data_IF_422531995486
#
_entry.id   IF_422531995486
#
_cell.length_a   1.000
_cell.length_b   1.000
_cell.length_c   1.000
_cell.angle_alpha   90.00
_cell.angle_beta   90.00
_cell.angle_gamma   90.00
#
_symmetry.space_group_name_H-M   'P 1'
#
loop_
_entity.id
_entity.type
_entity.pdbx_description
1 polymer ?
#
# COMPACT_ATOMS: atom_id res chain seq x y z
N UNK A 1 2.46 6.55 30.22
CA UNK A 1 1.31 5.77 29.45
C UNK A 1 1.83 4.28 29.45
N UNK A 2 1.61 3.64 30.47
CA UNK A 2 1.87 1.75 30.57
C UNK A 2 1.68 1.95 28.75
N UNK A 3 2.82 1.05 28.45
CA UNK A 3 3.29 0.28 27.57
C UNK A 3 2.73 -0.83 27.58
N UNK A 4 1.42 -1.23 26.73
CA UNK A 4 0.32 -2.33 26.58
C UNK A 4 1.43 -3.05 25.80
N UNK A 5 1.52 -4.00 26.55
CA UNK A 5 2.64 -5.01 25.55
C UNK A 5 1.98 -5.60 24.22
N UNK A 6 2.47 -5.90 23.27
CA UNK A 6 2.10 -5.88 22.08
C UNK A 6 1.18 -7.21 22.06
N UNK A 7 0.09 -7.55 21.60
CA UNK A 7 -0.51 -9.14 20.64
C UNK A 7 0.13 -9.24 20.21
N UNK A 8 0.73 -10.42 20.58
CA UNK A 8 1.13 -11.92 20.00
C UNK A 8 -0.08 -12.10 18.93
N UNK A 9 0.48 -12.87 17.90
CA UNK A 9 -0.44 -13.28 16.45
C UNK A 9 -0.83 -14.07 16.96
N UNK A 10 -2.15 -14.23 16.76
CA UNK A 10 -3.03 -15.77 17.08
C UNK A 10 -2.70 -17.13 16.10
N UNK A 11 -2.27 -16.48 15.26
CA UNK A 11 -1.44 -18.10 14.23
C UNK A 11 -0.19 -17.43 13.21
N UNK A 12 0.68 -18.03 13.11
CA UNK A 12 1.42 -17.61 11.90
C UNK A 12 2.12 -18.22 10.74
N UNK A 13 1.39 -17.69 9.69
CA UNK A 13 1.79 -18.54 8.28
C UNK A 13 3.41 -18.47 8.04
N UNK A 14 3.79 -19.94 7.50
CA UNK A 14 5.20 -19.84 6.56
C UNK A 14 5.50 -20.31 5.48
N UNK A 15 6.40 -20.56 4.99
CA UNK A 15 7.09 -20.68 3.51
C UNK A 15 6.93 -21.71 3.22
N UNK A 16 7.64 -22.66 3.95
CA UNK A 16 7.34 -23.99 4.46
C UNK A 16 5.79 -25.13 4.28
N UNK A 17 4.81 -24.33 4.93
CA UNK A 17 3.59 -25.20 5.28
C UNK A 17 2.31 -23.80 4.61
N UNK A 18 2.33 -23.11 4.37
CA UNK A 18 1.16 -22.32 3.67
C UNK A 18 1.80 -21.07 2.28
N UNK A 19 3.04 -21.43 2.11
CA UNK A 19 3.45 -20.68 0.87
C UNK A 19 3.87 -19.46 0.70
N UNK A 20 3.82 -18.62 2.12
CA UNK A 20 3.94 -17.52 2.26
C UNK A 20 4.27 -17.28 3.59
N UNK A 21 4.70 -15.91 3.58
CA UNK A 21 4.54 -15.53 5.05
C UNK A 21 3.56 -14.31 6.12
N UNK A 22 2.90 -14.79 7.02
CA UNK A 22 1.71 -14.75 7.22
C UNK A 22 1.83 -13.93 8.99
N UNK A 23 0.87 -13.31 9.78
CA UNK A 23 0.41 -12.93 10.94
C UNK A 23 -0.90 -12.61 11.09
N UNK A 24 -1.47 -13.72 11.28
CA UNK A 24 -2.95 -13.44 12.02
C UNK A 24 -3.78 -12.95 13.23
N UNK A 25 -4.23 -12.25 13.18
CA UNK A 25 -5.00 -11.47 14.28
C UNK A 25 -6.47 -11.53 13.96
N UNK A 26 -6.78 -12.27 15.29
CA UNK A 26 -8.42 -12.37 14.82
C UNK A 26 -9.18 -11.54 15.53
N UNK A 27 -10.09 -11.03 14.83
CA UNK A 27 -10.83 -9.80 15.23
C UNK A 27 -11.99 -10.75 16.13
N UNK A 28 -13.25 -9.48 16.72
CA UNK A 28 -14.20 -9.73 17.68
C UNK A 28 -15.56 -9.81 17.03
N UNK A 29 -15.77 -8.21 16.82
CA UNK A 29 -17.11 -7.89 15.83
C UNK A 29 -17.33 -8.50 14.89
N UNK A 30 -16.32 -8.33 13.57
CA UNK A 30 -16.14 -8.76 12.33
C UNK A 30 -15.39 -9.82 12.01
N UNK A 31 -15.15 -10.68 12.82
CA UNK A 31 -14.13 -11.72 12.89
C UNK A 31 -14.17 -12.79 11.45
N UNK A 32 -15.73 -12.63 10.76
CA UNK A 32 -15.76 -12.73 9.60
C UNK A 32 -15.36 -12.42 8.51
N UNK A 33 -15.13 -10.99 8.60
CA UNK A 33 -14.71 -10.24 7.61
C UNK A 33 -12.57 -10.10 7.57
N UNK A 34 -12.01 -10.25 7.08
CA UNK A 34 -10.56 -10.81 6.97
C UNK A 34 -10.32 -9.31 5.98
N UNK A 35 -9.43 -9.34 7.01
CA UNK A 35 -8.30 -7.55 5.68
C UNK A 35 -6.94 -8.04 5.78
N UNK A 36 -6.26 -8.42 4.45
CA UNK A 36 -4.93 -8.45 4.10
C UNK A 36 -4.35 -7.68 4.09
N UNK A 37 -3.33 -7.09 4.94
CA UNK A 37 -2.75 -5.84 5.01
C UNK A 37 -1.03 -6.07 4.74
N UNK A 38 -0.51 -5.40 3.96
CA UNK A 38 0.80 -5.29 2.98
C UNK A 38 1.61 -3.95 3.45
N UNK A 39 2.78 -3.90 4.04
CA UNK A 39 3.49 -2.74 4.23
C UNK A 39 4.19 -1.85 2.83
N UNK A 40 4.19 -0.52 3.00
CA UNK A 40 5.37 -0.04 2.26
C UNK A 40 7.10 -0.83 1.71
N UNK A 41 7.58 0.09 1.15
CA UNK A 41 8.58 -0.19 0.56
C UNK A 41 9.52 0.18 1.96
N UNK A 42 9.81 0.26 3.02
CA UNK A 42 10.60 0.28 3.71
C UNK A 42 10.15 -0.47 5.52
N UNK A 43 8.99 -0.74 5.35
CA UNK A 43 8.33 -1.55 6.40
C UNK A 43 8.63 -2.80 6.24
N UNK A 44 9.01 -3.05 7.90
CA UNK A 44 9.91 -4.62 8.29
C UNK A 44 8.32 -4.86 8.71
N UNK A 45 9.23 -6.49 9.17
CA UNK A 45 7.57 -7.49 9.61
C UNK A 45 7.12 -6.65 11.33
N UNK A 46 8.05 -5.99 12.21
CA UNK A 46 7.54 -5.74 13.04
C UNK A 46 6.61 -4.52 12.83
N UNK A 47 7.15 -3.58 12.42
CA UNK A 47 5.94 -2.07 11.72
C UNK A 47 4.98 -2.69 11.39
N UNK A 48 4.67 -3.53 10.37
CA UNK A 48 3.24 -3.97 9.78
C UNK A 48 2.41 -4.69 10.51
N UNK A 49 3.08 -5.32 11.61
CA UNK A 49 2.50 -6.60 12.42
C UNK A 49 1.65 -5.59 13.20
N UNK A 50 2.57 -4.62 13.71
CA UNK A 50 1.88 -3.15 14.50
C UNK A 50 0.62 -2.69 14.30
N UNK A 51 0.42 -2.01 12.89
CA UNK A 51 -0.33 -1.63 12.04
C UNK A 51 -1.57 -3.00 12.07
N UNK A 52 -1.39 -4.06 11.56
CA UNK A 52 -2.10 -5.51 11.74
C UNK A 52 -2.94 -5.39 13.02
N UNK A 53 -2.08 -5.58 13.94
CA UNK A 53 -2.63 -5.63 15.51
C UNK A 53 -3.76 -4.36 15.66
N UNK A 54 -3.09 -2.90 15.71
CA UNK A 54 -4.46 -2.28 15.81
C UNK A 54 -5.47 -1.88 15.10
N UNK A 55 -5.36 -2.85 13.08
CA UNK A 55 -6.80 -2.96 13.01
C UNK A 55 -7.63 -4.01 13.26
N UNK A 56 -6.92 -4.98 13.82
CA UNK A 56 -7.58 -6.03 14.62
C UNK A 56 -8.76 -5.60 15.98
N UNK A 57 -8.23 -4.42 16.51
CA UNK A 57 -8.92 -4.25 17.45
C UNK A 57 -9.69 -2.98 17.24
N UNK A 58 -9.95 -2.75 15.42
CA UNK A 58 -11.15 -1.98 15.22
C UNK A 58 -12.61 -3.59 14.62
N UNK A 59 -12.01 -4.68 15.23
CA UNK A 59 -13.25 -5.66 15.26
C UNK A 59 -12.86 -6.65 13.80
N UNK A 60 -12.19 -6.34 13.05
CA UNK A 60 -11.63 -7.26 11.78
C UNK A 60 -11.12 -8.41 12.45
N UNK A 61 -10.74 -9.45 11.40
CA UNK A 61 -9.99 -10.18 11.69
C UNK A 61 -8.72 -9.78 10.43
N UNK A 62 -7.35 -9.74 10.62
CA UNK A 62 -6.36 -8.84 9.85
C UNK A 62 -5.53 -10.07 10.03
N UNK A 63 -4.85 -10.01 8.23
CA UNK A 63 -3.54 -10.92 8.26
C UNK A 63 -2.63 -9.71 7.74
N UNK A 64 -1.42 -9.82 8.34
CA UNK A 64 -0.30 -9.14 7.91
C UNK A 64 0.36 -10.47 6.49
N UNK A 65 0.76 -10.25 5.58
CA UNK A 65 1.47 -10.47 4.52
C UNK A 65 2.84 -10.07 4.73
N UNK A 66 3.99 -10.72 4.52
CA UNK A 66 5.16 -10.42 4.14
C UNK A 66 5.46 -10.62 2.43
N UNK A 67 5.30 -9.91 1.75
CA UNK A 67 6.22 -10.15 0.55
C UNK A 67 7.18 -10.17 0.02
N UNK A 68 7.80 -8.75 0.51
CA UNK A 68 9.47 -9.05 0.33
C UNK A 68 9.84 -8.49 1.74
N UNK A 69 11.10 -8.02 2.07
CA UNK A 69 11.41 -7.69 3.03
C UNK A 69 11.62 -8.28 4.42
N UNK A 70 10.80 -9.29 4.66
CA UNK A 70 10.48 -9.95 5.71
C UNK A 70 11.33 -11.21 5.45
N UNK A 71 12.23 -11.68 6.42
CA UNK A 71 13.41 -12.57 6.56
C UNK A 71 12.48 -14.26 6.33
N UNK A 72 12.58 -14.93 5.62
CA UNK A 72 13.98 -15.18 4.59
C UNK A 72 13.81 -14.34 3.03
N UNK A 73 12.52 -13.56 3.15
CA UNK A 73 12.48 -13.04 1.73
C UNK A 73 13.03 -12.41 1.01
N UNK A 74 13.67 -11.96 -0.24
CA UNK A 74 14.44 -10.47 -0.88
C UNK A 74 14.25 -9.83 0.16
N UNK A 75 15.27 -8.65 -0.47
CA UNK A 75 15.01 -7.12 0.17
C UNK A 75 14.71 -6.31 -0.62
N UNK A 76 14.93 -7.02 -2.16
CA UNK A 76 15.32 -6.26 -2.95
C UNK A 76 13.42 -6.55 -3.91
N UNK A 77 13.16 -5.08 -4.51
CA UNK A 77 11.64 -4.89 -5.41
C UNK A 77 11.94 -5.80 -6.63
N UNK A 78 12.29 -6.90 -6.82
CA UNK A 78 12.36 -7.72 -7.60
C UNK A 78 11.28 -9.13 -7.73
N UNK A 79 10.71 -9.08 -8.86
CA UNK A 79 9.81 -10.17 -9.28
C UNK A 79 9.22 -10.88 -8.17
N UNK A 80 8.43 -10.11 -7.28
CA UNK A 80 7.60 -9.97 -5.90
C UNK A 80 6.80 -10.75 -6.26
N UNK A 81 6.43 -11.62 -5.84
CA UNK A 81 5.24 -12.76 -6.65
C UNK A 81 3.89 -12.10 -5.85
N UNK A 82 3.11 -12.52 -6.63
CA UNK A 82 1.33 -11.86 -6.09
C UNK A 82 0.65 -13.29 -5.73
N UNK A 83 1.55 -13.92 -6.10
CA UNK A 83 1.08 -15.57 -5.60
C UNK A 83 0.99 -15.78 -4.10
N UNK A 84 1.85 -14.71 -3.33
CA UNK A 84 1.39 -15.05 -1.57
C UNK A 84 0.29 -14.45 -1.58
N UNK A 85 -0.56 -13.29 -2.34
CA UNK A 85 -1.71 -12.69 -1.89
C UNK A 85 -2.50 -14.36 -2.12
N UNK A 86 -2.19 -14.90 -3.30
CA UNK A 86 -3.70 -15.98 -3.64
C UNK A 86 -3.58 -16.98 -2.67
N UNK A 87 -2.26 -17.16 -2.27
CA UNK A 87 -2.12 -18.22 -1.17
C UNK A 87 -2.68 -18.17 0.10
N UNK A 88 -2.40 -16.40 0.51
CA UNK A 88 -3.14 -15.76 1.80
C UNK A 88 -4.86 -15.79 1.31
N UNK A 89 -5.09 -15.38 0.03
CA UNK A 89 -7.00 -15.86 0.12
C UNK A 89 -7.03 -17.56 0.25
N UNK A 90 -6.60 -18.16 -0.30
CA UNK A 90 -6.67 -19.73 -0.02
C UNK A 90 -6.95 -20.40 1.43
N UNK A 91 -5.85 -19.67 2.32
CA UNK A 91 -5.28 -19.96 3.54
C UNK A 91 -6.53 -19.64 4.37
N UNK A 92 -7.20 -18.22 3.96
CA UNK A 92 -8.45 -17.38 4.76
C UNK A 92 -9.60 -18.12 4.55
N UNK A 93 -10.41 -18.70 3.25
CA UNK A 93 -11.20 -19.50 3.03
C UNK A 93 -11.14 -21.11 3.19
N UNK A 94 -10.27 -21.43 3.45
CA UNK A 94 -10.15 -22.88 3.55
C UNK A 94 -9.01 -23.63 4.95
N UNK A 95 -8.25 -22.73 5.89
CA UNK A 95 -7.50 -23.09 6.85
C UNK A 95 -7.67 -22.10 7.70
N UNK A 96 -8.47 -20.96 7.72
CA UNK A 96 -7.93 -20.04 8.55
C UNK A 96 -9.36 -20.48 10.08
N UNK A 97 -8.42 -20.44 10.88
CA UNK A 97 -9.35 -20.78 12.59
C UNK A 97 -10.65 -19.99 12.50
N UNK A 98 -11.19 -19.48 11.73
CA UNK A 98 -12.68 -18.64 11.12
C UNK A 98 -13.27 -18.51 10.34
N UNK A 99 -13.96 -18.85 10.09
CA UNK A 99 -14.61 -19.00 9.38
C UNK A 99 -14.90 -17.78 8.19
N UNK A 100 -14.47 -17.50 7.35
CA UNK A 100 -14.58 -16.06 6.30
C UNK A 100 -14.95 -16.00 5.36
N UNK A 101 -16.20 -14.89 5.25
CA UNK A 101 -17.07 -14.79 4.28
C UNK A 101 -16.96 -13.18 3.44
N UNK A 102 -15.95 -12.56 3.81
CA UNK A 102 -15.57 -11.49 3.24
C UNK A 102 -14.15 -11.08 2.94
N UNK A 103 -13.49 -10.97 2.14
CA UNK A 103 -11.77 -10.36 2.21
C UNK A 103 -11.31 -8.94 1.68
N UNK A 104 -11.02 -8.40 2.48
CA UNK A 104 -10.37 -6.59 1.73
C UNK A 104 -8.96 -7.03 1.96
N UNK A 105 -8.45 -5.96 1.21
CA UNK A 105 -7.29 -5.72 0.90
C UNK A 105 -6.89 -4.76 1.12
N UNK A 106 -5.39 -3.90 1.78
CA UNK A 106 -5.15 -2.77 2.34
C UNK A 106 -3.22 -2.86 1.92
N UNK A 107 -2.96 -1.74 1.69
CA UNK A 107 -1.51 -1.55 1.47
C UNK A 107 -1.39 0.08 1.61
N UNK A 108 -0.31 0.48 1.54
CA UNK A 108 0.61 1.73 1.41
C UNK A 108 1.64 2.23 0.80
N UNK A 109 1.92 3.11 -0.25
CA UNK A 109 2.86 3.30 -0.90
C UNK A 109 3.17 2.01 -2.00
N UNK A 110 4.26 1.27 -1.76
CA UNK A 110 4.54 0.07 -2.64
C UNK A 110 3.45 -0.91 -2.46
N UNK A 111 3.07 -1.23 -0.98
CA UNK A 111 2.23 -2.17 -1.05
C UNK A 111 0.35 -1.64 -1.42
N UNK A 112 0.92 -0.43 -1.69
CA UNK A 112 -0.92 0.08 -2.51
C UNK A 112 -1.07 -0.33 -3.97
N UNK A 113 -0.06 -0.22 -4.15
CA UNK A 113 0.42 -0.66 -6.29
C UNK A 113 -0.07 -2.11 -5.77
N UNK A 114 0.74 -2.77 -5.06
CA UNK A 114 0.50 -4.43 -4.88
C UNK A 114 -0.62 -5.00 -4.60
N UNK A 115 -1.84 -3.80 -3.12
CA UNK A 115 -3.29 -4.32 -3.61
C UNK A 115 -4.15 -3.90 -4.77
N UNK A 116 -3.64 -3.14 -5.47
CA UNK A 116 -4.32 -2.82 -6.72
C UNK A 116 -4.25 -3.71 -7.38
N UNK A 117 -2.67 -4.23 -7.63
CA UNK A 117 -2.29 -5.50 -8.85
C UNK A 117 -3.22 -7.00 -8.52
N UNK A 118 -3.14 -7.09 -6.81
CA UNK A 118 -3.23 -7.96 -6.20
C UNK A 118 -5.22 -8.15 -6.48
N UNK A 119 -5.80 -7.05 -6.58
CA UNK A 119 -7.19 -7.44 -6.06
C UNK A 119 -7.49 -6.78 -7.76
N UNK A 120 -6.98 -6.68 -8.72
CA UNK A 120 -7.11 -7.13 -10.04
C UNK A 120 -7.11 -8.47 -10.95
N UNK A 121 -6.40 -9.45 -10.05
CA UNK A 121 -5.92 -10.16 -10.56
C UNK A 121 -6.86 -11.29 -9.84
N UNK A 122 -6.84 -11.33 -8.69
CA UNK A 122 -7.69 -12.16 -7.47
C UNK A 122 -9.08 -11.45 -6.86
N UNK A 123 -10.22 -12.11 -7.85
CA UNK A 123 -11.46 -12.11 -8.04
C UNK A 123 -12.19 -11.74 -6.71
N UNK A 124 -11.57 -13.09 -5.36
CA UNK A 124 -11.71 -13.01 -4.33
C UNK A 124 -11.77 -12.04 -3.24
N UNK A 125 -11.00 -10.53 -4.02
CA UNK A 125 -10.64 -9.99 -2.99
C UNK A 125 -11.98 -9.01 -3.12
N UNK A 126 -12.79 -8.56 -2.22
CA UNK A 126 -14.14 -7.76 -2.63
C UNK A 126 -14.22 -6.69 -1.95
N UNK A 127 -12.82 -5.62 -1.78
CA UNK A 127 -12.77 -4.53 -0.94
C UNK A 127 -11.08 -4.33 -1.07
N UNK A 128 -10.55 -2.85 -1.93
CA UNK A 128 -9.55 -3.03 -2.30
C UNK A 128 -9.40 -1.30 -1.30
N UNK A 129 -8.69 -1.31 -0.71
CA UNK A 129 -8.42 0.45 -0.44
C UNK A 129 -6.44 0.55 -0.22
N UNK A 130 -6.16 1.46 -1.06
CA UNK A 130 -5.28 1.53 -1.57
C UNK A 130 -4.70 3.22 -1.52
N UNK A 131 -3.74 3.09 -0.66
CA UNK A 131 -2.95 4.77 0.34
C UNK A 131 -1.65 5.05 -0.18
N UNK A 132 -1.74 6.01 -0.89
CA UNK A 132 -0.31 6.93 -1.68
C UNK A 132 0.17 6.11 -2.69
N UNK A 133 -0.64 4.89 -3.32
CA UNK A 133 -0.19 4.51 -4.51
C UNK A 133 -0.24 4.93 -5.59
N UNK A 134 0.15 4.13 -6.28
CA UNK A 134 0.58 4.36 -8.24
C UNK A 134 -0.38 3.03 -8.93
N UNK A 135 -0.52 3.74 -10.06
CA UNK A 135 -1.23 3.58 -11.34
C UNK A 135 -0.65 2.45 -12.16
N UNK A 136 0.54 2.40 -12.13
CA UNK A 136 1.06 1.51 -13.20
C UNK A 136 1.94 0.43 -12.36
N UNK A 137 2.32 -0.58 -12.72
CA UNK A 137 3.76 -1.50 -12.12
C UNK A 137 4.96 -0.80 -12.78
N UNK A 138 6.14 -0.41 -11.99
CA UNK A 138 7.49 -0.27 -12.47
C UNK A 138 8.02 -1.42 -12.16
N UNK A 139 9.10 -1.80 -13.36
CA UNK A 139 10.64 -2.20 -13.24
C UNK A 139 10.79 -2.57 -11.76
N UNK A 140 11.18 -3.65 -12.04
CA UNK A 140 12.80 -4.24 -10.73
C UNK A 140 13.65 -3.65 -10.41
N UNK A 141 14.08 -3.34 -9.11
CA UNK A 141 15.25 -2.73 -8.71
C UNK A 141 15.87 -3.20 -7.68
N UNK A 142 17.18 -3.76 -7.78
CA UNK A 142 18.07 -4.09 -6.46
C UNK A 142 18.53 -2.66 -5.98
N UNK A 143 19.04 -2.58 -4.88
CA UNK A 143 19.26 -1.59 -4.02
C UNK A 143 18.93 -0.25 -4.13
N UNK A 144 17.38 0.06 -4.88
CA UNK A 144 16.80 0.77 -5.83
C UNK A 144 17.21 1.13 -6.79
N UNK A 145 18.07 1.59 -7.49
CA UNK A 145 18.73 1.97 -8.43
C UNK A 145 19.18 1.12 -9.29
N UNK A 146 19.60 -0.41 -9.32
CA UNK A 146 20.01 -1.07 -10.47
C UNK A 146 19.07 -1.65 -11.21
N UNK A 147 18.74 -1.57 -12.08
CA UNK A 147 17.84 -2.06 -13.09
C UNK A 147 18.05 -3.39 -13.15
N UNK A 148 16.78 -4.28 -13.79
CA UNK A 148 16.97 -6.12 -13.32
C UNK A 148 16.34 -6.46 -14.59
N UNK A 149 15.42 -5.44 -15.79
CA UNK A 149 15.31 -5.61 -16.79
C UNK A 149 13.82 -7.09 -16.84
N UNK A 150 13.18 -6.85 -15.33
CA UNK A 150 12.31 -7.74 -14.86
C UNK A 150 11.31 -6.51 -13.84
N UNK A 151 9.70 -6.76 -14.33
CA UNK A 151 8.86 -6.42 -13.48
C UNK A 151 9.02 -6.44 -11.97
N UNK A 152 8.54 -5.62 -11.11
CA UNK A 152 8.75 -5.39 -9.65
C UNK A 152 7.89 -6.21 -9.55
N UNK A 153 7.04 -6.93 -9.93
CA UNK A 153 5.83 -7.77 -9.30
C UNK A 153 5.65 -9.05 -9.81
N UNK A 154 5.17 -10.51 -10.17
CA UNK A 154 4.83 -11.23 -10.76
C UNK A 154 3.79 -12.29 -10.23
N UNK A 155 3.18 -13.00 -11.14
CA UNK A 155 1.88 -13.91 -10.88
C UNK A 155 2.18 -15.18 -11.95
N UNK A 156 2.02 -16.10 -11.43
CA UNK A 156 2.04 -18.03 -11.58
C UNK A 156 3.53 -17.16 -12.42
N UNK A 157 4.81 -16.78 -11.60
CA UNK A 157 5.74 -17.13 -12.46
C UNK A 157 6.22 -16.04 -13.55
N UNK A 158 5.22 -15.36 -13.96
CA UNK A 158 5.65 -14.44 -15.16
C UNK A 158 5.52 -12.95 -14.60
N UNK A 159 6.05 -12.23 -15.59
CA UNK A 159 6.27 -10.94 -15.30
C UNK A 159 4.75 -10.19 -15.48
N UNK A 160 4.43 -9.57 -14.83
CA UNK A 160 3.38 -8.58 -14.33
C UNK A 160 4.08 -7.35 -15.30
N UNK A 161 2.73 -6.75 -16.51
CA UNK A 161 3.45 -5.56 -17.65
C UNK A 161 4.03 -4.69 -16.84
N UNK A 162 5.10 -4.29 -17.11
CA UNK A 162 6.08 -2.97 -16.05
C UNK A 162 6.44 -1.91 -17.01
N UNK A 163 6.67 -0.77 -16.56
CA UNK A 163 7.57 -0.08 -17.16
C UNK A 163 8.98 -0.03 -16.83
N UNK A 164 9.67 -0.06 -18.24
CA UNK A 164 11.07 0.48 -17.52
C UNK A 164 11.75 1.89 -17.26
N UNK A 165 12.62 1.53 -16.27
CA UNK A 165 12.91 2.40 -15.24
C UNK A 165 14.63 3.36 -16.01
N UNK A 166 14.30 4.51 -16.63
CA UNK A 166 15.47 4.71 -17.10
C UNK A 166 16.21 5.74 -16.33
N UNK A 167 16.94 5.12 -15.49
CA UNK A 167 16.93 6.42 -14.40
C UNK A 167 18.00 7.64 -14.92
N UNK A 168 19.26 6.70 -15.31
CA UNK A 168 20.38 7.63 -15.27
C UNK A 168 19.91 8.53 -16.69
N UNK A 169 19.52 8.44 -17.84
CA UNK A 169 19.03 8.61 -18.88
C UNK A 169 18.35 9.78 -18.41
N UNK A 170 17.32 9.98 -18.09
CA UNK A 170 16.54 10.94 -16.86
C UNK A 170 16.81 11.50 -16.00
N UNK A 171 17.80 11.57 -15.61
CA UNK A 171 18.76 12.48 -14.37
C UNK A 171 18.76 13.83 -14.26
N UNK A 172 19.51 14.18 -15.66
CA UNK A 172 19.67 15.70 -15.60
C UNK A 172 18.26 16.60 -15.79
N UNK A 173 17.17 15.62 -16.60
CA UNK A 173 15.94 16.11 -16.34
C UNK A 173 15.19 16.44 -14.98
N UNK A 174 15.41 15.04 -14.44
CA UNK A 174 15.07 15.23 -12.71
C UNK A 174 15.45 16.39 -12.19
N UNK A 175 16.66 16.40 -12.00
CA UNK A 175 17.28 17.48 -11.38
C UNK A 175 16.78 18.78 -11.94
N UNK A 176 17.17 19.18 -12.90
CA UNK A 176 15.99 20.32 -13.67
C UNK A 176 15.15 21.06 -13.31
N UNK A 177 14.01 19.90 -13.36
CA UNK A 177 12.66 19.61 -12.37
C UNK A 177 12.88 20.01 -11.24
N UNK A 178 13.22 19.16 -10.20
CA UNK A 178 13.16 19.38 -8.80
C UNK A 178 14.06 20.87 -8.69
N UNK A 179 15.00 21.49 -9.12
CA UNK A 179 15.49 22.86 -8.94
C UNK A 179 14.18 24.31 -8.76
N UNK A 180 13.62 23.54 -9.77
CA UNK A 180 12.79 24.55 -10.43
C UNK A 180 11.17 24.32 -9.54
N UNK A 181 10.84 23.26 -8.78
CA UNK A 181 9.83 23.63 -8.03
C UNK A 181 10.17 24.45 -6.91
N UNK A 182 9.24 25.98 -6.62
CA UNK A 182 9.57 26.92 -5.64
C UNK A 182 8.68 26.59 -4.03
N UNK A 183 7.53 25.31 -4.44
CA UNK A 183 6.89 25.00 -3.15
C UNK A 183 7.87 24.12 -2.15
N UNK A 184 8.89 23.38 -2.96
CA UNK A 184 8.90 22.31 -2.09
C UNK A 184 9.98 22.03 -1.87
N UNK A 185 11.02 22.63 -2.49
CA UNK A 185 12.39 22.27 -2.35
C UNK A 185 13.39 21.20 -2.33
N UNK A 186 14.41 21.33 -2.20
CA UNK A 186 15.57 20.31 -2.12
C UNK A 186 15.02 18.50 -1.54
N UNK A 187 14.19 18.35 -1.35
CA UNK A 187 13.51 16.80 -0.29
C UNK A 187 12.53 16.13 -1.02
N UNK A 188 12.14 16.84 -1.97
CA UNK A 188 10.87 15.47 -3.24
C UNK A 188 11.48 15.29 -4.40
N UNK A 189 13.06 14.91 -4.25
CA UNK A 189 13.49 14.76 -5.46
C UNK A 189 12.85 13.07 -6.27
N UNK A 190 12.08 12.16 -5.46
CA UNK A 190 11.65 11.06 -5.89
C UNK A 190 10.25 11.18 -6.71
N UNK A 191 9.68 12.36 -6.26
CA UNK A 191 7.99 12.62 -7.34
C UNK A 191 8.94 13.12 -8.58
N UNK A 192 9.76 14.62 -8.72
CA UNK A 192 10.18 14.13 -9.86
C UNK A 192 10.82 13.39 -10.79
N UNK A 193 11.49 12.10 -9.84
CA UNK A 193 12.38 11.06 -10.76
C UNK A 193 11.21 10.45 -11.26
N UNK A 194 10.22 10.03 -10.55
CA UNK A 194 9.33 9.26 -10.93
C UNK A 194 8.38 10.26 -12.27
N UNK A 195 7.97 10.88 -12.44
CA UNK A 195 7.32 11.86 -13.16
C UNK A 195 7.88 12.42 -14.52
N UNK A 196 9.70 12.31 -14.22
CA UNK A 196 10.34 12.21 -15.50
C UNK A 196 10.54 10.64 -16.18
N UNK A 197 11.15 9.86 -15.68
CA UNK A 197 11.38 8.62 -15.91
C UNK A 197 9.66 7.89 -16.46
N UNK A 198 8.88 8.20 -16.31
CA UNK A 198 7.53 7.55 -16.71
C UNK A 198 6.43 8.60 -17.12
N UNK A 199 7.11 9.77 -17.78
CA UNK A 199 5.93 10.49 -18.44
C UNK A 199 5.26 10.01 -19.78
N UNK A 200 5.87 8.80 -20.32
CA UNK A 200 5.80 8.02 -21.62
C UNK A 200 5.57 7.12 -21.16
N UNK A 201 4.80 6.30 -20.35
CA UNK A 201 4.05 5.39 -19.67
C UNK A 201 3.36 4.54 -20.84
N UNK A 202 3.17 3.49 -20.88
CA UNK A 202 2.49 2.85 -21.54
C UNK A 202 0.96 1.99 -21.16
N UNK A 203 -0.06 2.07 -21.63
CA UNK A 203 -0.97 1.39 -21.45
C UNK A 203 -0.85 -0.40 -21.03
N UNK A 204 0.40 -0.74 -21.38
CA UNK A 204 0.42 -2.56 -21.43
C UNK A 204 1.27 -2.27 -19.28
N UNK A 205 1.58 -1.27 -19.03
CA UNK A 205 2.30 -0.99 -17.75
C UNK A 205 1.12 -0.72 -16.86
N UNK A 206 -0.43 -0.14 -16.94
CA UNK A 206 -0.66 0.20 -16.34
C UNK A 206 -1.30 -0.74 -15.50
N UNK A 207 -2.00 -0.52 -14.42
CA UNK A 207 -2.54 -1.73 -13.41
C UNK A 207 -4.15 -1.82 -13.60
N UNK A 208 -4.79 -2.64 -14.22
CA UNK A 208 -6.16 -3.35 -14.47
C UNK A 208 -7.63 -3.00 -13.74
N UNK A 209 -7.17 -1.61 -12.82
CA UNK A 209 -7.98 -1.15 -12.06
C UNK A 209 -9.50 -1.56 -12.23
N UNK A 210 -10.15 -1.72 -13.35
CA UNK A 210 -11.43 -2.07 -13.78
C UNK A 210 -11.83 -3.93 -13.68
N UNK A 211 -10.76 -4.65 -13.71
CA UNK A 211 -10.45 -5.92 -13.23
C UNK A 211 -10.67 -6.23 -11.81
N UNK A 212 -10.71 -5.19 -10.88
CA UNK A 212 -11.56 -5.68 -9.50
C UNK A 212 -12.91 -6.01 -9.30
N UNK A 213 -13.20 -6.75 -8.86
CA UNK A 213 -14.29 -7.41 -8.51
C UNK A 213 -14.79 -7.11 -6.83
N UNK A 214 -14.53 -6.12 -6.66
CA UNK A 214 -15.14 -5.02 -5.22
C UNK A 214 -14.87 -3.56 -5.13
N UNK A 215 -15.39 -3.04 -4.00
CA UNK A 215 -15.62 -1.60 -3.73
C UNK A 215 -13.68 -1.48 -3.63
N UNK A 216 -13.74 0.04 -4.38
CA UNK A 216 -12.45 0.38 -4.25
C UNK A 216 -12.36 1.67 -3.15
N UNK A 217 -11.36 2.18 -2.01
CA UNK A 217 -11.42 3.21 -2.09
C UNK A 217 -9.08 4.09 -2.51
N UNK A 218 -9.31 4.97 -2.90
CA UNK A 218 -8.08 5.62 -3.13
C UNK A 218 -7.79 6.54 -1.91
N UNK A 219 -6.64 6.63 -1.55
CA UNK A 219 -6.41 8.10 -0.75
C UNK A 219 -4.76 8.30 -0.85
N UNK A 220 -4.50 9.58 -1.29
CA UNK A 220 -3.62 10.76 -1.62
C UNK A 220 -3.58 11.86 -0.20
N UNK A 221 -2.39 12.13 -0.02
CA UNK A 221 -2.41 13.72 0.09
C UNK A 221 -2.46 14.35 -1.12
N UNK A 222 -2.89 15.80 -1.19
CA UNK A 222 -2.64 16.61 -2.16
C UNK A 222 -2.02 17.05 -3.01
N UNK A 223 -0.70 16.78 -2.42
CA UNK A 223 0.81 16.72 -2.78
C UNK A 223 1.62 15.54 -2.09
N UNK A 224 1.76 14.70 -2.83
CA UNK A 224 2.76 13.30 -2.71
C UNK A 224 3.99 13.44 -3.69
N UNK A 225 5.02 14.12 -2.23
CA UNK A 225 6.82 14.16 -2.27
C UNK A 225 7.70 12.83 -2.87
N UNK A 226 6.72 11.66 -2.33
CA UNK A 226 7.48 10.15 -2.39
C UNK A 226 6.89 9.34 -4.18
N UNK A 227 5.60 9.33 -4.13
CA UNK A 227 5.00 8.78 -5.02
C UNK A 227 3.80 10.17 -5.61
N UNK A 228 3.77 10.41 -6.62
CA UNK A 228 3.15 11.53 -7.35
C UNK A 228 1.52 10.33 -7.10
N UNK A 229 0.95 10.03 -6.28
CA UNK A 229 -0.59 9.41 -6.09
C UNK A 229 -1.20 10.14 -6.00
N UNK A 230 -1.16 11.75 -5.68
CA UNK A 230 -2.09 13.16 -6.12
C UNK A 230 -2.14 13.00 -7.74
N UNK A 231 -1.33 12.72 -8.84
CA UNK A 231 -2.00 12.34 -10.04
C UNK A 231 -1.95 11.13 -10.75
N UNK A 232 -1.84 10.07 -9.38
CA UNK A 232 -1.90 8.97 -10.22
C UNK A 232 -3.36 8.56 -9.57
N UNK A 233 -3.90 8.98 -8.72
CA UNK A 233 -5.58 8.04 -8.30
C UNK A 233 -6.36 9.03 -9.33
N UNK A 234 -6.77 10.17 -9.33
CA UNK A 234 -7.63 10.83 -10.17
C UNK A 234 -7.31 10.75 -11.88
N UNK A 235 -6.71 9.57 -12.81
CA UNK A 235 -6.31 8.72 -13.49
C UNK A 235 -6.77 7.02 -13.41
N UNK A 236 -6.60 6.86 -11.84
CA UNK A 236 -7.80 5.84 -11.79
C UNK A 236 -8.72 5.60 -11.68
N UNK A 237 -9.21 6.92 -10.81
CA UNK A 237 -10.68 7.26 -11.27
C UNK A 237 -11.82 7.46 -12.02
N UNK A 238 -10.88 8.25 -12.92
CA UNK A 238 -11.30 8.25 -14.78
C UNK A 238 -11.56 7.15 -15.34
N UNK A 239 -10.35 6.14 -15.16
CA UNK A 239 -10.35 4.88 -15.83
C UNK A 239 -11.97 3.54 -15.39
N UNK A 240 -11.81 3.79 -14.13
CA UNK A 240 -13.32 3.33 -12.94
C UNK A 240 -14.38 3.94 -13.76
N UNK A 241 -14.65 5.42 -14.17
CA UNK A 241 -15.75 5.59 -14.52
C UNK A 241 -16.26 5.42 -15.98
N UNK A 242 -15.17 5.58 -16.64
CA UNK A 242 -14.92 5.44 -18.27
C UNK A 242 -15.40 4.17 -18.60
N UNK A 243 -14.63 3.15 -17.62
CA UNK A 243 -15.50 1.57 -18.13
C UNK A 243 -16.64 1.58 -17.15
N UNK A 244 -17.53 2.43 -16.93
CA UNK A 244 -18.56 1.82 -15.98
C UNK A 244 -18.61 0.81 -14.92
N UNK A 245 -17.30 0.92 -14.13
CA UNK A 245 -17.08 -0.17 -13.23
C UNK A 245 -18.14 -0.08 -12.31
N UNK A 246 -18.46 -1.18 -11.84
CA UNK A 246 -19.98 -1.49 -11.41
C UNK A 246 -19.74 -1.26 -9.89
N UNK A 247 -18.64 -1.52 -9.52
CA UNK A 247 -18.80 -1.61 -7.69
C UNK A 247 -18.47 0.15 -6.93
N UNK A 248 -19.00 0.11 -6.00
CA UNK A 248 -18.84 1.66 -4.94
C UNK A 248 -16.89 1.72 -5.20
N UNK A 249 -16.89 2.75 -5.67
CA UNK A 249 -14.73 3.55 -6.25
C UNK A 249 -15.19 5.28 -5.77
N UNK A 250 -14.37 5.37 -4.79
CA UNK A 250 -13.68 6.64 -4.03
C UNK A 250 -12.53 6.85 -3.72
N UNK A 251 -12.20 8.20 -3.62
CA UNK A 251 -11.08 9.20 -4.06
C UNK A 251 -11.10 10.46 -2.69
N UNK A 252 -10.54 9.84 -1.97
CA UNK A 252 -10.34 10.85 -0.58
C UNK A 252 -8.59 11.12 -0.66
N UNK A 253 -8.73 13.32 -0.75
CA UNK A 253 -7.55 13.91 -0.63
C UNK A 253 -7.24 14.29 0.55
N UNK A 254 -5.96 14.34 1.01
CA UNK A 254 -5.90 15.16 2.41
C UNK A 254 -5.15 16.08 1.97
N UNK A 255 -5.47 17.30 2.08
CA UNK A 255 -5.15 18.37 1.30
C UNK A 255 -3.12 18.82 1.82
N UNK A 256 -3.11 18.93 2.99
CA UNK A 256 -2.29 18.99 3.75
C UNK A 256 -1.43 18.12 4.74
N UNK A 257 -2.05 16.68 4.49
CA UNK A 257 -1.69 15.55 4.61
C UNK A 257 -0.32 15.12 3.75
N UNK A 258 0.82 14.20 4.68
CA UNK A 258 1.55 13.71 4.16
C UNK A 258 1.53 12.30 3.12
N UNK A 259 2.50 11.74 2.46
CA UNK A 259 2.68 9.85 1.96
C UNK A 259 2.70 9.56 3.38
N UNK A 260 2.31 9.44 4.29
CA UNK A 260 2.27 8.70 5.60
C UNK A 260 0.96 8.50 5.81
N UNK A 261 -0.23 8.60 5.22
CA UNK A 261 -1.71 8.23 5.40
C UNK A 261 -1.95 7.52 5.91
N UNK A 262 -2.76 6.70 7.08
CA UNK A 262 -3.58 5.67 7.62
C UNK A 262 -2.50 4.67 8.19
N UNK A 263 -1.61 5.55 9.04
CA UNK A 263 -0.65 5.39 9.68
C UNK A 263 -1.30 5.59 11.46
N UNK A 264 -1.98 4.66 12.14
CA UNK A 264 -2.21 5.03 13.19
C UNK A 264 -1.16 5.12 14.39
N UNK A 265 -1.15 6.53 15.21
CA UNK A 265 0.01 6.85 16.46
C UNK A 265 0.66 5.73 17.25
N UNK A 266 -0.08 5.21 17.49
CA UNK A 266 0.67 4.06 17.95
C UNK A 266 2.02 3.45 17.53
N UNK A 267 1.61 2.87 15.97
CA UNK A 267 2.44 2.77 15.16
C UNK A 267 3.75 4.10 14.50
N UNK A 268 2.98 4.87 14.38
CA UNK A 268 3.94 6.08 14.48
C UNK A 268 5.32 6.22 15.23
N UNK A 269 4.55 6.27 16.73
CA UNK A 269 5.38 6.30 18.07
C UNK A 269 6.82 5.00 17.84
N UNK A 270 6.52 4.02 16.91
CA UNK A 270 7.62 3.07 16.93
C UNK A 270 9.19 3.77 16.42
N UNK A 271 8.33 4.56 15.07
CA UNK A 271 9.88 5.85 14.88
C UNK A 271 10.28 6.54 15.51
N UNK A 272 9.62 7.15 16.88
CA UNK A 272 9.70 7.93 18.09
C UNK A 272 8.83 8.76 18.28
N UNK A 273 9.70 10.16 18.85
CA UNK A 273 8.73 11.11 19.62
C UNK A 273 8.10 12.25 18.29
N UNK A 274 6.97 12.80 18.32
CA UNK A 274 6.87 13.70 17.07
C UNK A 274 8.24 14.55 16.98
N UNK A 275 8.63 15.45 17.64
CA UNK A 275 9.96 15.57 17.07
C UNK A 275 11.17 15.08 16.42
N UNK A 276 11.12 13.63 16.43
CA UNK A 276 12.10 12.84 15.67
C UNK A 276 11.17 12.44 14.43
N UNK A 277 9.92 12.28 14.26
CA UNK A 277 9.28 11.90 13.19
C UNK A 277 9.60 13.26 12.02
N UNK A 278 9.43 14.54 12.47
CA UNK A 278 9.39 15.52 12.07
C UNK A 278 10.83 15.96 11.19
N UNK A 279 11.68 15.14 12.29
CA UNK A 279 13.18 15.47 11.76
C UNK A 279 13.93 14.34 10.93
N UNK A 280 13.32 12.85 11.46
CA UNK A 280 13.98 12.33 10.84
C UNK A 280 12.99 11.47 9.45
N UNK A 281 11.47 11.87 9.38
CA UNK A 281 10.54 11.51 8.39
C UNK A 281 10.59 12.66 7.24
N UNK A 282 10.74 13.96 8.00
CA UNK A 282 10.56 15.15 7.26
C UNK A 282 11.78 15.41 6.30
N UNK A 283 13.05 14.54 6.67
CA UNK A 283 14.07 14.75 5.75
C UNK A 283 13.37 14.21 4.62
N UNK A 284 12.89 13.36 3.96
CA UNK A 284 12.53 12.91 2.92
C UNK A 284 11.05 12.80 2.50
N UNK A 285 10.01 13.63 3.64
CA UNK A 285 8.21 13.55 3.17
C UNK A 285 8.40 15.01 3.58
N UNK A 286 8.85 15.61 3.19
CA UNK A 286 8.76 17.24 3.20
C UNK A 286 7.47 17.66 4.33
N UNK A 287 6.12 17.34 3.57
CA UNK A 287 4.75 17.80 4.49
C UNK A 287 4.98 17.82 5.75
N UNK A 288 5.30 16.10 6.29
CA UNK A 288 5.93 15.69 7.69
C UNK A 288 6.68 17.20 8.28
N UNK A 289 7.44 18.12 7.81
CA UNK A 289 8.14 18.83 8.84
C UNK A 289 7.39 20.49 8.09
N UNK A 290 6.65 20.74 7.20
CA UNK A 290 5.79 21.83 7.12
C UNK A 290 4.82 21.97 7.66
N UNK A 291 3.72 21.05 7.73
CA UNK A 291 2.70 20.90 8.15
C UNK A 291 2.63 19.56 9.29
N UNK A 292 3.09 19.40 10.07
CA UNK A 292 3.25 18.40 11.15
C UNK A 292 1.66 17.85 12.01
N UNK A 293 1.22 19.05 12.35
CA UNK A 293 -0.42 19.02 12.72
C UNK A 293 -1.45 18.71 11.91
N UNK A 294 -1.33 19.07 10.65
CA UNK A 294 -2.09 18.40 9.99
C UNK A 294 -2.00 17.20 8.73
N UNK A 295 -0.45 16.75 9.05
CA UNK A 295 -0.38 15.49 8.89
C UNK A 295 -0.78 14.39 9.19
N UNK A 296 -0.71 14.53 11.02
CA UNK A 296 -1.17 13.93 12.38
C UNK A 296 -2.60 13.95 12.16
N UNK A 297 -2.86 15.11 11.84
CA UNK A 297 -4.84 15.06 11.80
C UNK A 297 -5.25 14.33 10.55
N UNK A 298 -4.69 14.37 9.77
CA UNK A 298 -4.66 13.45 8.30
C UNK A 298 -4.69 12.08 8.52
N UNK A 299 -3.31 11.86 9.07
CA UNK A 299 -3.53 9.91 9.51
C UNK A 299 -4.42 9.23 10.36
N UNK A 300 -5.60 10.45 11.21
CA UNK A 300 -6.81 9.83 12.23
C UNK A 300 -7.67 10.11 10.80
N UNK A 301 -7.58 10.92 10.45
CA UNK A 301 -8.89 10.98 9.50
C UNK A 301 -8.77 9.82 8.42
N UNK A 302 -7.78 9.78 7.79
CA UNK A 302 -7.92 8.98 7.09
C UNK A 302 -7.73 7.16 7.39
N UNK A 303 -7.18 7.16 8.63
CA UNK A 303 -7.49 5.76 9.09
C UNK A 303 -8.82 5.22 9.49
N UNK A 304 -9.26 6.32 9.78
CA UNK A 304 -10.95 6.48 10.34
C UNK A 304 -11.61 5.82 9.01
N UNK A 305 -11.58 6.79 7.97
CA UNK A 305 -12.07 6.62 6.70
C UNK A 305 -11.16 4.94 6.03
N UNK A 306 -10.41 4.87 5.91
CA UNK A 306 -10.08 3.21 5.57
C UNK A 306 -11.04 1.92 6.54
N UNK A 307 -10.89 2.16 7.95
CA UNK A 307 -11.92 1.41 9.15
C UNK A 307 -13.14 1.48 8.56
N UNK A 308 -13.68 2.84 8.34
CA UNK A 308 -15.19 2.57 8.09
C UNK A 308 -15.57 2.57 6.42
N UNK A 309 -14.99 2.57 5.44
CA UNK A 309 -14.81 1.64 4.23
C UNK A 309 -15.21 0.40 4.62
N UNK A 310 -14.38 -0.21 5.50
CA UNK A 310 -13.92 -1.57 5.31
C UNK A 310 -15.26 -2.04 6.15
N UNK A 311 -15.62 -1.46 6.96
CA UNK A 311 -17.33 -1.60 7.45
C UNK A 311 -18.32 -1.32 6.76
N UNK A 312 -18.62 -0.76 5.88
CA UNK A 312 -19.35 -0.80 4.90
C UNK A 312 -19.13 -1.63 3.79
N UNK A 313 -18.37 -2.01 2.87
CA UNK A 313 -18.01 -2.44 1.88
C UNK A 313 -18.14 -4.45 1.91
N UNK A 314 -17.83 -4.58 3.69
CA UNK A 314 -17.79 -6.12 3.72
C UNK A 314 -18.80 -6.37 4.62
N UNK A 315 -19.81 -5.81 4.37
CA UNK A 315 -20.96 -6.23 4.98
C UNK A 315 -22.06 -6.63 3.65
N UNK A 316 -21.76 -6.54 2.63
CA UNK A 316 -22.62 -7.02 1.58
C UNK A 316 -21.97 -8.46 1.25
N UNK A 317 -22.68 -9.45 1.66
CA UNK A 317 -22.39 -10.80 1.37
C UNK A 317 -22.33 -10.54 -0.18
N UNK A 318 -21.36 -11.18 -0.25
CA UNK A 318 -20.64 -11.43 -2.11
C UNK A 318 -20.41 -12.52 -2.13
N UNK A 319 -21.66 -13.17 -2.14
CA UNK A 319 -21.54 -15.03 -2.75
C UNK A 319 -22.18 -14.97 -3.50
#
# INVERSE_FOLDING_TARGET
>A
MKQVAARQADYRCTLEKEGFLGSFYQGEQYADRAIILVGGSGEGREFVEKRAEILSREGFSVLAVGYYLWKPLPKDTVAIPVDYVEYAVKWLQNDCPVEIHSIGMTGLSLGAAYTLVAASLIPDISCAVSVSGFDFVVEGCKSMVIRQHRSCFTFHGEDVPYEPAEALSHLPATLKAWKKDPRYGSKAMNRFYYNECFKDRTEKSRIKVENIHGDVLLMSPGYDDTWPSDEAFPRIMKILDEKGFPYRHEYAVYEKGSHCLAMPEEQMAMIGSDEKIEKTVGKFITMEAKYPEECRQARKDSWKRLVDFFRESMTKNVL
#
